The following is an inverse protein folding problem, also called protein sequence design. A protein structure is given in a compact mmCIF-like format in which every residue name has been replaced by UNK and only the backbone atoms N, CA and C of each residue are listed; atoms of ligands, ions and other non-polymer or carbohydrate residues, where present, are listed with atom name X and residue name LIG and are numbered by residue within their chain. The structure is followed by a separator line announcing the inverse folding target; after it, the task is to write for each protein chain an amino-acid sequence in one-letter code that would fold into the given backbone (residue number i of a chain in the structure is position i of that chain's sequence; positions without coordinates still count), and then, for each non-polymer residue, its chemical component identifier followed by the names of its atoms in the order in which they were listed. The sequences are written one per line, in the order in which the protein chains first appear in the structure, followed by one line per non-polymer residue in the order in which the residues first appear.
data_IF_228963472778
#
_entry.id   IF_228963472778
#
_cell.length_a   1.000
_cell.length_b   1.000
_cell.length_c   1.000
_cell.angle_alpha   90.00
_cell.angle_beta   90.00
_cell.angle_gamma   90.00
#
_symmetry.space_group_name_H-M   'P 1'
#
loop_
_entity.id
_entity.type
_entity.pdbx_description
1 polymer ?
#
# COMPACT_ATOMS: atom_id res chain seq x y z
N UNK A 1 17.28 -9.09 10.90
CA UNK A 1 17.36 -8.21 9.99
C UNK A 1 16.38 -8.46 8.84
N UNK A 2 16.21 -9.04 8.06
CA UNK A 2 15.22 -9.11 7.37
C UNK A 2 13.63 -9.35 7.69
N UNK A 3 13.42 -9.61 9.10
CA UNK A 3 12.04 -9.56 9.11
C UNK A 3 11.74 -8.28 9.52
N UNK A 4 12.69 -7.05 9.98
CA UNK A 4 12.18 -5.98 10.20
C UNK A 4 12.34 -5.12 9.05
N UNK A 5 12.87 -5.14 7.42
CA UNK A 5 12.41 -4.91 6.47
C UNK A 5 11.14 -4.67 6.18
N UNK A 6 10.83 -6.45 6.20
CA UNK A 6 9.60 -6.87 5.87
C UNK A 6 8.20 -5.92 6.78
N UNK A 7 8.61 -5.81 8.33
CA UNK A 7 7.49 -5.00 9.12
C UNK A 7 7.59 -3.39 8.91
N UNK A 8 8.86 -2.68 8.57
CA UNK A 8 9.12 -1.70 7.92
C UNK A 8 8.06 -1.14 6.80
N UNK A 9 7.80 -2.13 5.77
CA UNK A 9 7.06 -2.38 4.71
C UNK A 9 5.85 -2.30 4.87
N UNK A 10 5.53 -3.35 6.04
CA UNK A 10 3.59 -2.99 6.29
C UNK A 10 3.31 -2.27 7.35
N UNK A 11 4.36 -1.33 8.20
CA UNK A 11 3.90 -0.32 8.54
C UNK A 11 3.65 0.88 7.51
N UNK A 12 4.25 1.07 6.65
CA UNK A 12 4.30 2.15 5.87
C UNK A 12 2.91 1.65 4.70
N UNK A 13 2.87 0.64 4.54
CA UNK A 13 1.44 0.09 4.16
C UNK A 13 0.09 0.82 5.03
N UNK A 14 0.16 0.18 6.24
CA UNK A 14 -1.04 0.70 7.02
C UNK A 14 -0.74 2.01 7.45
N UNK A 15 0.02 3.30 7.58
CA UNK A 15 0.00 4.50 7.42
C UNK A 15 -0.83 5.08 5.92
N UNK A 16 -0.36 4.39 4.67
CA UNK A 16 -0.73 4.89 3.51
C UNK A 16 -2.21 4.32 3.43
N UNK A 17 -2.77 2.97 3.85
CA UNK A 17 -4.16 2.58 3.92
C UNK A 17 -4.84 3.70 4.80
N UNK A 18 -4.69 3.50 5.67
CA UNK A 18 -5.10 4.65 6.64
C UNK A 18 -5.53 5.79 6.24
N UNK A 19 -4.50 6.94 5.29
CA UNK A 19 -4.61 7.96 4.83
C UNK A 19 -5.26 7.98 3.95
N UNK A 20 -5.35 6.84 2.71
CA UNK A 20 -5.77 7.13 1.57
C UNK A 20 -7.76 7.11 1.71
N UNK A 21 -8.02 5.94 2.66
CA UNK A 21 -9.45 5.73 3.39
C UNK A 21 -9.96 7.15 4.29
N UNK A 22 -9.10 7.92 4.42
CA UNK A 22 -9.57 9.00 5.19
C UNK A 22 -10.64 10.29 3.61
N UNK A 23 -11.51 11.06 4.47
CA UNK A 23 -12.45 11.54 3.40
C UNK A 23 -11.99 12.85 3.13
N UNK A 24 -10.79 13.37 3.73
CA UNK A 24 -10.15 14.23 3.46
C UNK A 24 -9.78 15.15 2.16
N UNK A 25 -9.82 16.30 1.55
CA UNK A 25 -9.74 16.94 0.44
C UNK A 25 -7.98 17.02 0.16
N UNK A 26 -7.00 16.13 0.04
CA UNK A 26 -5.92 16.12 -0.23
C UNK A 26 -6.07 15.29 -1.19
N UNK A 27 -5.78 16.34 -2.56
CA UNK A 27 -4.80 15.95 -3.55
C UNK A 27 -3.46 15.75 -3.31
N UNK A 28 -3.35 15.19 -2.47
CA UNK A 28 -1.99 15.13 -2.10
C UNK A 28 -1.14 14.20 -3.70
N UNK A 29 -0.52 14.95 -4.16
CA UNK A 29 0.50 14.28 -5.55
C UNK A 29 1.49 12.92 -4.77
N UNK A 30 1.82 13.33 -3.25
CA UNK A 30 2.66 12.66 -2.53
C UNK A 30 1.18 11.42 -2.11
N UNK A 31 0.11 11.19 -2.10
CA UNK A 31 -0.69 10.18 -1.85
C UNK A 31 -0.72 8.68 -2.97
N UNK A 32 -0.42 9.84 -4.42
CA UNK A 32 -0.40 9.77 -5.51
C UNK A 32 1.22 8.15 -6.04
N UNK A 33 2.18 9.08 -5.37
CA UNK A 33 3.35 8.54 -5.55
C UNK A 33 3.58 7.09 -4.09
N UNK A 34 2.78 7.56 -3.49
CA UNK A 34 3.08 6.54 -2.11
C UNK A 34 2.93 5.05 -2.67
N UNK A 35 2.18 4.72 -3.11
CA UNK A 35 1.85 2.97 -3.39
C UNK A 35 2.81 2.60 -4.68
N UNK A 36 3.70 3.58 -5.56
CA UNK A 36 4.66 3.58 -6.47
C UNK A 36 5.56 2.83 -5.33
N UNK A 37 6.06 3.73 -4.76
CA UNK A 37 7.20 3.69 -3.65
C UNK A 37 7.13 2.23 -2.73
N UNK A 38 5.78 2.16 -2.33
CA UNK A 38 6.09 0.59 -1.42
C UNK A 38 5.88 -0.48 -2.31
N UNK A 39 5.31 -0.61 -3.29
CA UNK A 39 5.70 -1.44 -3.93
C UNK A 39 7.05 -1.87 -4.90
N UNK A 40 7.46 -0.91 -5.09
CA UNK A 40 8.90 -0.96 -5.55
C UNK A 40 9.81 -0.94 -3.99
N UNK A 41 9.17 -0.97 -2.99
CA UNK A 41 10.35 -1.97 -1.99
C UNK A 41 9.65 -3.41 -1.96
N UNK A 42 8.58 -3.73 -1.82
CA UNK A 42 8.39 -5.02 -1.72
C UNK A 42 9.10 -5.79 -2.88
N UNK A 43 9.14 -5.46 -4.58
CA UNK A 43 10.01 -6.11 -4.98
C UNK A 43 11.42 -6.19 -4.47
N UNK A 44 11.94 -5.17 -4.01
CA UNK A 44 13.34 -5.14 -3.45
C UNK A 44 13.22 -6.39 -2.01
N UNK A 45 12.32 -6.33 -1.84
CA UNK A 45 12.26 -7.31 -0.36
C UNK A 45 13.55 -8.64 -0.65
N UNK A 46 14.03 -9.29 0.96
CA UNK A 46 14.63 -10.10 1.02
C UNK A 46 14.16 -11.17 1.43
N UNK A 47 13.26 -11.63 0.26
CA UNK A 47 12.00 -12.68 0.96
C UNK A 47 12.32 -13.90 0.28
N UNK A 48 12.34 -14.70 0.98
CA UNK A 48 12.80 -16.58 0.37
C UNK A 48 11.48 -17.00 -1.00
N UNK A 49 11.55 -17.64 -1.99
CA UNK A 49 10.87 -17.61 -2.96
C UNK A 49 9.71 -19.02 -2.44
N UNK A 50 8.79 -18.60 -2.40
CA UNK A 50 7.15 -19.36 -2.13
C UNK A 50 7.49 -19.70 -0.29
N UNK A 51 7.74 -18.51 0.34
CA UNK A 51 7.47 -18.15 1.58
C UNK A 51 6.38 -17.02 1.93
N UNK A 52 5.67 -17.62 3.08
CA UNK A 52 4.65 -17.06 3.38
C UNK A 52 4.59 -15.62 3.81
N UNK A 53 6.05 -14.63 3.92
CA UNK A 53 6.49 -13.91 4.02
C UNK A 53 6.13 -13.38 2.18
N UNK A 54 6.66 -13.87 1.42
CA UNK A 54 6.81 -13.71 0.37
C UNK A 54 5.17 -12.99 -0.32
N UNK A 55 4.06 -14.47 0.28
CA UNK A 55 3.08 -14.40 -0.32
C UNK A 55 2.34 -12.96 0.75
N UNK A 56 2.41 -12.42 1.75
CA UNK A 56 1.90 -11.44 2.21
C UNK A 56 2.72 -10.33 1.62
N UNK A 57 3.59 -9.89 1.08
CA UNK A 57 4.00 -9.05 0.60
C UNK A 57 3.46 -8.97 -0.55
N UNK A 58 3.18 -9.55 -1.43
CA UNK A 58 2.48 -9.90 -2.36
C UNK A 58 0.97 -9.53 -2.77
N UNK A 59 0.43 -9.91 -1.61
CA UNK A 59 -1.01 -9.49 -1.57
C UNK A 59 -1.23 -8.22 -1.01
N UNK A 60 -0.09 -7.52 0.07
CA UNK A 60 0.02 -6.49 0.28
C UNK A 60 -0.02 -5.32 -0.86
N UNK A 61 0.49 -6.03 -2.02
CA UNK A 61 1.29 -5.21 -3.05
C UNK A 61 0.12 -5.13 -4.56
N UNK A 62 -0.86 -6.21 -4.18
CA UNK A 62 -1.66 -6.00 -4.92
C UNK A 62 -3.29 -5.18 -4.01
N UNK A 63 -3.27 -5.13 -3.01
CA UNK A 63 -3.91 -4.38 -2.54
C UNK A 63 -3.82 -2.77 -2.34
N UNK A 64 -2.48 -2.07 -1.98
CA UNK A 64 -2.23 -1.42 -2.66
C UNK A 64 -2.22 -0.66 -3.66
N UNK A 65 -1.83 -1.35 -4.80
CA UNK A 65 -2.18 -0.95 -6.42
C UNK A 65 -4.19 -0.74 -6.75
N UNK A 66 -4.93 -1.20 -6.04
CA UNK A 66 -5.75 -1.36 -6.00
C UNK A 66 -7.06 -0.06 -5.58
N UNK A 67 -5.84 -0.01 -4.29
CA UNK A 67 -6.31 1.42 -3.56
C UNK A 67 -6.82 2.87 -3.93
N UNK A 68 -6.56 2.91 -4.77
CA UNK A 68 -6.51 4.69 -5.60
C UNK A 68 -7.49 4.07 -6.01
N UNK A 69 -8.57 3.04 -6.59
CA UNK A 69 -9.54 3.27 -7.18
C UNK A 69 -10.58 2.77 -6.55
N UNK A 70 -10.57 1.86 -5.66
CA UNK A 70 -11.59 1.75 -4.55
C UNK A 70 -11.79 2.91 -4.28
N UNK A 71 -10.77 4.08 -3.44
CA UNK A 71 -11.01 5.30 -2.83
C UNK A 71 -11.48 5.95 -3.92
N UNK A 72 -11.40 6.24 -5.16
CA UNK A 72 -12.17 7.26 -6.21
C UNK A 72 -13.80 6.27 -6.03
N UNK A 73 -14.05 5.22 -6.31
CA UNK A 73 -15.07 4.74 -6.13
C UNK A 73 -16.15 4.75 -5.18
N UNK A 74 -15.41 4.99 -4.02
CA UNK A 74 -15.96 5.38 -2.88
C UNK A 74 -16.63 6.80 -3.08
N UNK A 75 -15.79 7.79 -3.28
CA UNK A 75 -15.97 9.36 -3.28
C UNK A 75 -16.79 9.29 -4.59
N UNK A 76 -17.04 8.37 -5.77
CA UNK A 76 -18.15 8.49 -6.35
C UNK A 76 -19.32 8.19 -6.23
N UNK A 77 -19.52 7.33 -4.88
CA UNK A 77 -20.89 6.64 -4.41
C UNK A 77 -21.05 7.87 -3.50
N UNK A 78 -20.57 8.17 -2.57
CA UNK A 78 -21.13 9.48 -1.46
C UNK A 78 -20.84 10.63 -1.96
N UNK A 79 -20.66 11.29 -3.50
CA UNK A 79 -20.88 12.04 -3.64
C UNK A 79 -19.70 13.43 -3.18
N UNK A 80 -18.50 12.61 -2.95
CA UNK A 80 -17.16 13.54 -2.24
C UNK A 80 -16.38 14.24 -3.19
#
# INVERSE_FOLDING_TARGET
MDNEVILDILNDVVCYVDTALKPALIDDDKIKQTPVNIAKRIEQAPVEKNSKEQQVLQQTRLLIELLPEIVNTIKQINQL
#
